data_IF_926652837904
#
_entry.id   IF_926652837904
#
_cell.length_a   1.000
_cell.length_b   1.000
_cell.length_c   1.000
_cell.angle_alpha   90.00
_cell.angle_beta   90.00
_cell.angle_gamma   90.00
#
_symmetry.space_group_name_H-M   'P 1'
#
loop_
_entity.id
_entity.type
_entity.pdbx_description
1 polymer ?
#
# COMPACT_ATOMS: atom_id res chain seq x y z
N UNK A 1 26.95 -1.71 -7.07
CA UNK A 1 26.13 -1.11 -7.87
C UNK A 1 24.93 -0.40 -6.90
N UNK A 2 25.06 1.26 -7.49
CA UNK A 2 24.18 2.43 -6.75
C UNK A 2 22.94 2.27 -7.48
N UNK A 3 22.05 1.50 -6.25
CA UNK A 3 20.34 1.44 -6.58
C UNK A 3 20.24 2.92 -6.26
N UNK A 4 20.66 4.11 -7.67
CA UNK A 4 19.66 5.17 -7.33
C UNK A 4 18.49 5.53 -6.71
N UNK A 5 18.28 6.10 -5.65
CA UNK A 5 16.77 6.02 -5.24
C UNK A 5 16.27 7.56 -6.09
N UNK A 6 16.40 8.12 -6.76
CA UNK A 6 15.60 8.51 -7.97
C UNK A 6 14.80 7.83 -8.97
N UNK A 7 15.33 6.50 -9.04
CA UNK A 7 14.43 5.41 -9.94
C UNK A 7 13.37 5.17 -9.11
N UNK A 8 13.17 4.97 -7.71
CA UNK A 8 12.26 4.79 -6.84
C UNK A 8 11.20 5.64 -6.19
N UNK A 9 11.50 6.56 -6.81
CA UNK A 9 9.96 7.82 -7.01
C UNK A 9 8.71 7.77 -7.69
N UNK A 10 7.53 7.04 -7.98
CA UNK A 10 7.12 6.83 -8.60
C UNK A 10 6.12 8.00 -9.26
N UNK A 11 6.64 8.50 -10.08
CA UNK A 11 5.95 9.72 -11.22
C UNK A 11 4.52 9.68 -11.04
N UNK A 12 3.83 10.68 -10.23
CA UNK A 12 2.56 10.88 -9.78
C UNK A 12 1.38 10.47 -11.19
N UNK A 13 1.87 10.56 -12.34
CA UNK A 13 1.07 10.52 -13.85
C UNK A 13 1.32 8.95 -13.78
N UNK A 14 1.69 7.96 -13.04
CA UNK A 14 1.87 7.07 -13.46
C UNK A 14 1.11 6.09 -12.18
N UNK A 15 0.54 6.87 -10.95
CA UNK A 15 -0.44 6.25 -10.01
C UNK A 15 -1.44 5.93 -10.46
N UNK A 16 -1.60 5.01 -10.32
CA UNK A 16 -3.04 4.87 -10.38
C UNK A 16 -4.25 5.32 -9.59
N UNK A 17 -4.99 5.46 -10.43
CA UNK A 17 -6.19 7.11 -9.17
C UNK A 17 -7.10 5.45 -8.66
N UNK A 18 -6.97 3.91 -8.83
CA UNK A 18 -8.04 2.77 -8.46
C UNK A 18 -6.63 1.49 -8.33
N UNK A 19 -6.47 1.05 -6.96
CA UNK A 19 -6.01 0.22 -6.50
C UNK A 19 -6.38 -1.44 -5.95
N UNK A 20 -5.90 -2.18 -6.30
CA UNK A 20 -6.09 -3.75 -6.39
C UNK A 20 -5.66 -4.27 -5.16
N UNK A 21 -6.70 -4.16 -3.82
CA UNK A 21 -6.16 -4.43 -2.70
C UNK A 21 -6.72 -6.06 -2.81
N UNK A 22 -5.66 -6.38 -2.21
CA UNK A 22 -5.81 -8.50 -2.28
C UNK A 22 -5.47 -8.73 -0.36
N UNK A 23 -4.57 -7.97 0.28
CA UNK A 23 -4.70 -8.14 1.74
C UNK A 23 -4.72 -6.95 2.48
N UNK A 24 -5.75 -7.32 3.62
CA UNK A 24 -5.48 -6.06 4.92
C UNK A 24 -5.48 -6.63 6.01
N UNK A 25 -4.38 -6.31 6.57
CA UNK A 25 -3.58 -6.01 8.07
C UNK A 25 -4.02 -4.69 9.09
N UNK A 26 -3.95 -5.11 9.95
CA UNK A 26 -4.13 -3.85 11.28
C UNK A 26 -2.75 -3.26 11.43
N UNK A 27 -2.93 -2.19 11.40
CA UNK A 27 -1.50 -1.50 11.71
C UNK A 27 -1.33 -1.15 12.86
N UNK A 28 -0.52 -1.69 13.66
CA UNK A 28 -0.41 -1.36 15.31
C UNK A 28 1.03 -0.92 15.28
N UNK A 29 1.33 -0.07 16.44
CA UNK A 29 2.75 0.37 16.58
C UNK A 29 2.04 0.44 18.65
N UNK A 30 3.18 0.29 19.26
CA UNK A 30 3.65 -0.09 20.60
C UNK A 30 2.32 -0.45 21.38
N UNK A 31 1.54 -1.37 21.19
CA UNK A 31 0.10 -1.71 21.45
C UNK A 31 -0.90 -0.81 20.95
N UNK A 32 -0.59 0.26 20.56
CA UNK A 32 -1.51 1.39 19.96
C UNK A 32 -2.07 0.86 18.56
N UNK A 33 -3.34 1.36 18.30
CA UNK A 33 -3.72 1.09 16.66
C UNK A 33 -3.90 2.55 15.59
N UNK A 34 -2.67 2.63 14.92
CA UNK A 34 -2.69 3.31 14.22
C UNK A 34 -3.52 3.27 12.87
N UNK A 35 -3.87 2.39 12.76
CA UNK A 35 -4.74 2.29 11.55
C UNK A 35 -4.55 1.05 10.92
N UNK A 36 -4.93 0.78 9.45
CA UNK A 36 -4.98 -0.18 9.00
C UNK A 36 -3.91 -0.53 7.43
N UNK A 37 -3.04 -1.46 7.23
CA UNK A 37 -2.08 -1.70 6.09
C UNK A 37 -3.21 -2.89 5.06
N UNK A 38 -3.43 -2.01 3.58
CA UNK A 38 -3.22 -2.43 2.44
C UNK A 38 -2.54 -3.16 1.73
N UNK A 39 -2.37 -4.27 1.16
CA UNK A 39 -1.86 -4.71 0.39
C UNK A 39 -1.99 -4.96 -1.02
N UNK A 40 -1.29 -3.75 -2.17
CA UNK A 40 -2.28 -3.33 -3.42
C UNK A 40 -1.46 -3.82 -3.99
N UNK A 41 -1.86 -4.66 -5.20
CA UNK A 41 -1.15 -5.45 -6.41
C UNK A 41 -1.47 -4.35 -7.01
N UNK A 42 -0.06 -3.69 -7.86
CA UNK A 42 0.26 -2.69 -9.19
C UNK A 42 0.49 -3.37 -10.41
N UNK A 43 -0.70 -3.95 -11.20
CA UNK A 43 -0.51 -4.40 -12.52
C UNK A 43 0.18 -3.90 -13.08
N UNK A 44 0.51 -2.98 -13.13
CA UNK A 44 0.83 -1.81 -14.39
C UNK A 44 2.59 -1.89 -13.91
N UNK A 45 3.09 -2.09 -12.83
CA UNK A 45 4.41 -2.34 -12.21
C UNK A 45 4.77 -3.77 -12.50
N UNK A 46 4.05 -4.36 -12.94
CA UNK A 46 4.82 -5.81 -13.06
C UNK A 46 3.85 -6.85 -12.27
N UNK A 47 2.94 -6.53 -11.77
CA UNK A 47 2.16 -6.88 -9.95
C UNK A 47 3.03 -6.31 -9.15
N UNK A 48 3.27 -5.22 -8.87
CA UNK A 48 4.13 -5.11 -7.69
C UNK A 48 4.11 -5.22 -6.41
N UNK A 49 3.96 -5.42 -5.42
CA UNK A 49 2.83 -5.80 -4.05
C UNK A 49 3.23 -4.37 -3.09
N UNK A 50 2.16 -3.69 -3.34
CA UNK A 50 3.03 -2.16 -2.38
C UNK A 50 1.98 -2.51 -0.77
N UNK A 51 2.43 -2.00 0.20
CA UNK A 51 1.53 -1.96 1.58
C UNK A 51 1.31 -0.09 1.59
N UNK A 52 0.03 -0.40 1.36
CA UNK A 52 -0.23 1.09 1.99
C UNK A 52 -1.01 1.13 3.07
N UNK A 53 -0.52 2.34 3.92
CA UNK A 53 -0.90 2.60 5.22
C UNK A 53 -1.71 3.55 5.57
N UNK A 54 -3.08 3.24 5.89
CA UNK A 54 -4.32 4.35 6.00
C UNK A 54 -4.38 4.54 7.90
N UNK A 55 -4.03 6.15 8.00
CA UNK A 55 -4.12 6.23 9.62
C UNK A 55 -5.94 6.21 9.62
N UNK A 56 -6.56 5.17 9.83
CA UNK A 56 -8.13 5.32 10.24
C UNK A 56 -8.50 4.49 11.62
N UNK A 57 -10.05 4.64 12.10
CA UNK A 57 -9.89 3.92 13.53
C UNK A 57 -11.21 2.58 12.69
N UNK A 58 -11.34 2.43 11.76
CA UNK A 58 -12.47 1.54 11.02
C UNK A 58 -11.65 1.21 9.07
N UNK A 59 -11.26 0.03 9.33
CA UNK A 59 -10.90 -0.46 7.92
C UNK A 59 -12.24 -0.12 7.20
N UNK A 60 -11.65 0.17 5.82
CA UNK A 60 -12.61 0.36 4.79
C UNK A 60 -13.18 -0.92 3.94
N UNK A 61 -12.24 -2.18 4.20
CA UNK A 61 -12.35 -3.70 3.71
C UNK A 61 -12.22 -4.08 4.55
N UNK A 62 -13.10 -5.25 5.48
CA UNK A 62 -12.82 -6.41 6.67
C UNK A 62 -11.38 -7.35 5.63
N UNK A 63 -11.16 -8.36 6.27
CA UNK A 63 -10.34 -8.85 5.64
C UNK A 63 -11.36 -10.20 4.80
N UNK A 64 -12.44 -10.83 5.70
CA UNK A 64 -13.12 -11.49 5.44
C UNK A 64 -14.75 -10.97 4.09
N UNK A 65 -14.61 -9.90 3.90
CA UNK A 65 -15.33 -9.12 2.48
C UNK A 65 -14.23 -9.57 1.82
N UNK A 66 -13.02 -9.17 1.68
CA UNK A 66 -11.83 -9.45 0.59
C UNK A 66 -11.64 -10.73 0.37
N UNK A 67 -11.57 -11.74 1.30
CA UNK A 67 -11.31 -13.28 1.08
C UNK A 67 -12.78 -13.76 0.17
N UNK A 68 -13.79 -13.14 0.69
CA UNK A 68 -15.31 -13.70 0.04
C UNK A 68 -14.68 -12.93 -1.62
N UNK A 69 -14.66 -11.78 -1.53
CA UNK A 69 -14.56 -11.52 -3.34
C UNK A 69 -13.67 -11.35 -3.77
N UNK A 70 -12.46 -12.44 -3.32
CA UNK A 70 -10.63 -12.34 -3.80
C UNK A 70 -10.09 -11.08 -3.85
N UNK A 71 -10.77 -9.76 -4.45
CA UNK A 71 -10.00 -8.64 -4.45
C UNK A 71 -11.24 -7.92 -4.52
N UNK A 72 -10.78 -6.82 -4.22
CA UNK A 72 -11.08 -5.40 -3.96
C UNK A 72 -10.53 -4.44 -4.40
N UNK A 73 -11.31 -2.96 -5.32
CA UNK A 73 -11.05 -2.31 -5.52
C UNK A 73 -11.11 -1.12 -4.31
N UNK A 74 -9.66 -0.09 -4.14
CA UNK A 74 -9.95 0.37 -3.15
C UNK A 74 -9.30 1.98 -4.05
N UNK A 75 -9.39 3.33 -3.98
CA UNK A 75 -9.12 4.30 -3.99
C UNK A 75 -8.51 5.22 -2.99
N UNK A 76 -7.56 5.55 -3.43
CA UNK A 76 -6.15 6.21 -1.78
C UNK A 76 -6.61 7.57 -2.60
N UNK A 77 -6.84 8.49 -1.13
CA UNK A 77 -6.84 9.97 -1.32
C UNK A 77 -5.29 10.31 -0.78
N UNK A 78 -5.00 11.13 -1.54
CA UNK A 78 -3.59 11.98 -1.18
C UNK A 78 -2.57 10.87 -0.71
N UNK A 79 -2.25 9.55 -1.89
CA UNK A 79 -1.24 8.55 -1.72
C UNK A 79 0.23 8.96 -2.04
N UNK A 80 0.29 8.98 -1.07
CA UNK A 80 2.16 9.48 -1.31
C UNK A 80 3.13 7.89 -1.35
N UNK A 81 3.49 7.43 -2.14
CA UNK A 81 4.48 6.56 -1.66
C UNK A 81 6.11 7.42 -2.05
N UNK A 82 6.30 6.43 -1.10
CA UNK A 82 7.79 7.09 -0.17
C UNK A 82 9.18 5.61 -0.75
N UNK A 83 10.09 5.57 -1.51
CA UNK A 83 10.92 4.86 -1.05
C UNK A 83 11.84 4.77 0.21
N UNK A 84 12.04 3.57 0.62
CA UNK A 84 12.81 3.52 1.94
C UNK A 84 13.73 2.05 1.85
N UNK A 85 14.83 2.47 1.79
CA UNK A 85 16.02 1.62 2.34
C UNK A 85 16.16 1.26 3.17
N UNK A 86 16.87 -0.09 3.89
CA UNK A 86 17.74 -0.24 4.77
C UNK A 86 18.56 -0.92 5.00
N UNK A 87 20.07 -0.49 5.30
CA UNK A 87 20.89 -1.79 5.59
C UNK A 87 21.53 -2.17 6.36
N UNK A 88 21.31 -3.46 6.43
CA UNK A 88 21.61 -4.37 8.18
C UNK A 88 22.74 -5.22 7.46
N UNK A 89 23.48 -4.67 7.55
CA UNK A 89 25.05 -4.72 7.32
C UNK A 89 25.39 -5.45 6.32
N UNK A 90 25.27 -6.42 5.78
CA UNK A 90 25.30 -7.32 4.23
C UNK A 90 23.98 -6.72 3.58
N UNK A 91 23.02 -6.92 3.96
CA UNK A 91 21.96 -7.13 3.50
C UNK A 91 21.35 -5.28 3.38
N UNK A 92 20.96 -5.26 2.13
CA UNK A 92 20.26 -3.92 1.73
C UNK A 92 18.82 -4.51 1.10
N UNK A 93 17.83 -3.94 2.29
CA UNK A 93 16.47 -3.99 1.85
C UNK A 93 16.13 -2.89 1.63
N UNK A 94 15.53 -2.57 0.15
CA UNK A 94 14.93 -1.84 -0.08
C UNK A 94 13.33 -2.18 -0.82
N UNK A 95 12.55 -0.93 -0.59
CA UNK A 95 11.17 -1.20 -0.64
C UNK A 95 10.23 0.29 -1.07
N UNK A 96 9.28 -0.20 -1.60
CA UNK A 96 8.15 0.97 -1.04
C UNK A 96 7.12 1.08 -0.59
N UNK A 97 6.80 2.26 0.51
CA UNK A 97 6.35 2.55 1.26
C UNK A 97 4.89 3.46 0.86
N UNK A 98 3.98 2.64 0.87
CA UNK A 98 2.76 3.70 0.61
C UNK A 98 1.77 4.21 1.52
N UNK A 99 1.59 5.52 1.86
CA UNK A 99 0.36 6.23 2.86
C UNK A 99 -0.72 7.04 2.61
N UNK A 100 -1.60 6.67 3.12
CA UNK A 100 -2.75 7.65 2.15
C UNK A 100 -3.23 8.31 3.44
N UNK A 101 -4.34 9.10 3.32
CA UNK A 101 -4.69 9.88 4.44
C UNK A 101 -6.13 9.18 4.53
N UNK A 102 -6.82 8.89 3.36
CA UNK A 102 -8.31 8.31 3.09
C UNK A 102 -8.24 7.25 2.15
N UNK A 103 -8.87 5.94 2.35
CA UNK A 103 -9.36 5.24 1.39
C UNK A 103 -10.86 4.94 1.17
N UNK A 104 -11.26 4.86 0.13
CA UNK A 104 -12.46 4.33 -0.21
C UNK A 104 -12.84 3.50 -1.14
N UNK A 105 -13.43 2.67 -0.62
CA UNK A 105 -13.93 1.47 -1.68
C UNK A 105 -14.44 1.22 -2.25
N UNK A 106 -14.21 1.14 -3.73
CA UNK A 106 -15.14 0.83 -4.93
C UNK A 106 -15.48 0.02 -5.29
N UNK A 107 -17.21 -0.39 -4.76
CA UNK A 107 -17.92 -1.55 -5.16
C UNK A 107 -17.55 -2.17 -6.68
N UNK A 108 -17.22 -2.78 -7.01
CA UNK A 108 -17.32 -3.49 -8.78
C UNK A 108 -18.95 -3.65 -8.68
N UNK A 109 -19.44 -3.06 -9.83
CA UNK A 109 -20.47 -2.87 -9.75
C UNK A 109 -21.23 -4.25 -10.88
#
# INVERSE_FOLDING_TARGET
MAVKINDLTLPKEKLETEYQVVQVSRWQKDGEVLGWTYECVLPKLRFEKISVKVKSETPVITKDALDEQGMAIIRFDNLLITPWGRVNGQFVSYGLAAVANKATLIPNK
#
